data_IF_365069968322
#
_entry.id   IF_365069968322
#
_cell.length_a   1.000
_cell.length_b   1.000
_cell.length_c   1.000
_cell.angle_alpha   90.00
_cell.angle_beta   90.00
_cell.angle_gamma   90.00
#
_symmetry.space_group_name_H-M   'P 1'
#
loop_
_entity.id
_entity.type
_entity.pdbx_description
1 polymer ?
#
# COMPACT_ATOMS: atom_id res chain seq x y z
N UNK A 1 -24.44 20.33 7.75
CA UNK A 1 -23.29 19.62 7.88
C UNK A 1 -22.40 20.24 6.60
N UNK A 2 -21.68 21.42 6.55
CA UNK A 2 -20.88 21.91 5.31
C UNK A 2 -19.45 20.84 4.85
N UNK A 3 -19.90 20.38 3.31
CA UNK A 3 -18.61 19.47 3.22
C UNK A 3 -17.40 20.24 3.48
N UNK A 4 -16.33 19.67 3.33
CA UNK A 4 -15.07 20.65 3.23
C UNK A 4 -14.86 20.87 1.82
N UNK A 5 -14.49 22.18 1.08
CA UNK A 5 -14.34 22.25 0.36
C UNK A 5 -13.29 21.43 -0.61
N UNK A 6 -14.07 20.77 -1.71
CA UNK A 6 -13.70 19.43 -2.66
C UNK A 6 -11.78 19.91 -2.98
N UNK A 7 -11.80 20.66 -2.95
CA UNK A 7 -10.08 20.75 -3.31
C UNK A 7 -9.03 20.77 -2.25
N UNK A 8 -9.14 20.72 -0.96
CA UNK A 8 -8.68 21.07 0.10
C UNK A 8 -8.66 19.91 0.54
N UNK A 9 -9.90 18.74 0.13
CA UNK A 9 -10.63 17.51 0.78
C UNK A 9 -9.10 16.69 -0.28
N UNK A 10 -9.43 16.90 -1.86
CA UNK A 10 -8.39 16.44 -2.56
C UNK A 10 -6.99 16.42 -2.02
N UNK A 11 -6.53 17.71 -2.09
CA UNK A 11 -5.08 17.68 -1.25
C UNK A 11 -4.70 17.35 0.09
N UNK A 12 -5.32 17.30 0.88
CA UNK A 12 -5.12 16.03 2.00
C UNK A 12 -5.14 14.82 1.69
N UNK A 13 -5.69 14.06 0.82
CA UNK A 13 -5.71 12.65 0.38
C UNK A 13 -4.45 12.61 -0.54
N UNK A 14 -4.23 13.71 -1.23
CA UNK A 14 -3.04 13.44 -2.08
C UNK A 14 -1.49 13.69 -1.17
N UNK A 15 -1.58 14.29 -0.54
CA UNK A 15 -0.60 14.81 0.74
C UNK A 15 -0.42 13.59 1.65
N UNK A 16 -1.63 13.09 1.93
CA UNK A 16 -1.40 11.74 2.97
C UNK A 16 -1.18 10.63 2.47
N UNK A 17 -1.64 10.20 1.28
CA UNK A 17 -1.45 9.00 0.42
C UNK A 17 0.08 8.78 -0.14
N UNK A 18 0.80 10.54 -0.56
CA UNK A 18 2.00 10.28 -0.47
C UNK A 18 3.12 9.86 0.48
N UNK A 19 2.33 10.28 1.83
CA UNK A 19 2.85 10.52 3.37
C UNK A 19 3.27 8.72 3.42
N UNK A 20 1.73 7.99 3.31
CA UNK A 20 2.04 6.84 3.57
C UNK A 20 2.68 5.60 2.53
N UNK A 21 2.52 6.26 0.74
CA UNK A 21 3.62 5.55 -0.01
C UNK A 21 4.71 5.39 0.33
N UNK A 22 5.34 6.35 0.94
CA UNK A 22 7.20 7.16 0.80
C UNK A 22 7.54 6.25 2.60
N UNK A 23 6.35 5.46 3.61
CA UNK A 23 6.79 4.78 4.50
C UNK A 23 6.69 3.26 4.34
N UNK A 24 5.67 2.74 3.36
CA UNK A 24 6.11 1.65 2.36
C UNK A 24 7.23 1.19 1.65
N UNK A 25 7.10 2.50 0.80
CA UNK A 25 8.37 1.88 0.17
C UNK A 25 10.14 2.62 0.33
N UNK A 26 9.68 3.44 1.45
CA UNK A 26 11.14 4.01 2.29
C UNK A 26 12.47 4.79 0.86
N UNK A 27 13.21 4.22 0.65
CA UNK A 27 14.76 4.90 -0.14
C UNK A 27 13.81 4.14 -1.56
N UNK A 28 13.39 3.68 -1.84
CA UNK A 28 12.77 3.55 -3.47
C UNK A 28 11.37 3.86 -3.69
N UNK A 29 10.90 4.70 -2.78
CA UNK A 29 9.27 5.51 -3.36
C UNK A 29 9.86 6.09 -4.38
N UNK A 30 10.86 7.41 -4.41
CA UNK A 30 10.99 8.03 -5.48
C UNK A 30 10.68 7.37 -6.89
N UNK A 31 11.90 6.10 -6.72
CA UNK A 31 11.96 5.37 -8.07
C UNK A 31 10.54 4.82 -8.93
N UNK A 32 10.23 4.04 -7.96
CA UNK A 32 8.26 3.62 -8.11
C UNK A 32 7.40 4.66 -8.75
N UNK A 33 7.73 5.85 -7.98
CA UNK A 33 6.92 7.02 -8.92
C UNK A 33 7.21 7.42 -10.06
N UNK A 34 8.20 7.16 -10.11
CA UNK A 34 9.08 7.90 -11.86
C UNK A 34 8.75 6.32 -12.73
N UNK A 35 8.76 5.37 -12.13
CA UNK A 35 8.36 4.19 -12.87
C UNK A 35 6.86 3.97 -13.39
N UNK A 36 6.25 4.51 -12.44
CA UNK A 36 4.52 4.37 -12.31
C UNK A 36 4.18 5.64 -13.72
N UNK A 37 4.78 6.86 -13.36
CA UNK A 37 4.90 7.93 -13.87
C UNK A 37 5.30 7.93 -15.38
N UNK A 38 6.10 7.28 -15.46
CA UNK A 38 6.60 6.71 -16.96
C UNK A 38 5.82 5.96 -17.75
N UNK A 39 5.41 4.85 -17.15
CA UNK A 39 4.52 3.79 -17.82
C UNK A 39 2.96 4.50 -18.00
N UNK A 40 2.23 5.22 -16.79
CA UNK A 40 0.76 5.32 -16.80
C UNK A 40 0.00 6.34 -15.64
N UNK A 41 0.88 7.65 -16.11
CA UNK A 41 1.18 8.99 -15.27
C UNK A 41 -0.66 9.32 -14.44
N UNK A 42 -1.74 8.41 -15.23
CA UNK A 42 -3.07 8.90 -14.58
C UNK A 42 -3.52 7.72 -13.75
N UNK A 43 -2.48 6.68 -13.89
CA UNK A 43 -2.86 5.53 -12.74
C UNK A 43 -1.62 5.70 -11.54
N UNK A 44 -0.90 6.16 -12.16
CA UNK A 44 0.08 6.74 -10.54
C UNK A 44 -0.68 7.64 -9.91
N UNK A 45 -0.85 9.04 -10.61
CA UNK A 45 -1.96 9.56 -9.67
C UNK A 45 -3.13 8.99 -8.91
N UNK A 46 -4.29 8.30 -9.67
CA UNK A 46 -4.69 7.42 -8.95
C UNK A 46 -4.09 6.49 -8.18
N UNK A 47 -3.31 6.23 -7.78
CA UNK A 47 -2.54 5.29 -6.63
C UNK A 47 -2.49 5.98 -5.42
N UNK A 48 -1.79 7.11 -5.84
CA UNK A 48 -1.07 8.33 -4.61
C UNK A 48 -2.80 8.63 -4.10
N UNK A 49 -3.73 8.97 -4.84
CA UNK A 49 -4.93 10.04 -4.39
C UNK A 49 -6.08 8.82 -3.86
N UNK A 50 -6.29 7.81 -4.78
CA UNK A 50 -7.27 6.60 -4.36
C UNK A 50 -6.79 5.53 -3.74
N UNK A 51 -6.03 4.67 -3.83
CA UNK A 51 -5.56 3.54 -3.43
C UNK A 51 -5.00 3.66 -1.93
N UNK A 52 -3.42 4.78 -2.09
CA UNK A 52 -2.65 5.45 -0.37
C UNK A 52 -3.94 6.09 0.37
N UNK A 53 -4.36 7.27 -0.28
CA UNK A 53 -4.65 8.64 0.25
C UNK A 53 -6.40 8.17 0.20
N UNK A 54 -7.31 7.67 -0.32
CA UNK A 54 -8.50 7.50 0.57
C UNK A 54 -8.85 5.94 0.97
N UNK A 55 -7.90 5.43 0.69
CA UNK A 55 -8.54 3.27 1.21
C UNK A 55 -7.52 3.24 2.19
N UNK A 56 -6.27 3.38 2.02
CA UNK A 56 -5.00 3.07 2.87
C UNK A 56 -4.58 3.86 3.87
N UNK A 57 -5.02 5.20 3.96
CA UNK A 57 -4.37 5.97 4.88
C UNK A 57 -5.47 6.20 6.19
N UNK A 58 -6.54 5.83 5.74
CA UNK A 58 -7.74 5.99 6.63
C UNK A 58 -7.38 4.64 7.68
N UNK A 59 -6.63 4.83 8.87
CA UNK A 59 -6.10 3.79 10.01
C UNK A 59 -6.96 3.34 11.09
N UNK A 60 -8.35 3.99 10.72
CA UNK A 60 -8.95 3.59 12.09
C UNK A 60 -9.71 2.14 12.74
N UNK A 61 -9.33 1.48 11.50
CA UNK A 61 -10.40 -0.01 11.82
C UNK A 61 -9.10 -0.98 11.27
N UNK A 62 -8.18 -1.22 10.11
CA UNK A 62 -7.04 -1.91 9.80
C UNK A 62 -6.39 -0.61 9.50
N UNK A 63 -4.78 -1.43 10.52
CA UNK A 63 -3.74 -0.25 10.43
C UNK A 63 -2.75 -0.71 9.18
N UNK A 64 -1.72 -0.19 8.73
CA UNK A 64 -1.21 0.04 7.89
C UNK A 64 -0.41 -1.67 7.86
N UNK A 65 -0.04 -2.26 9.16
CA UNK A 65 0.48 -3.11 8.76
C UNK A 65 -0.33 -4.21 8.87
N UNK A 66 -1.48 -4.27 9.02
CA UNK A 66 -2.55 -5.32 8.34
C UNK A 66 -3.02 -5.22 6.86
N UNK A 67 -3.05 -3.57 6.66
CA UNK A 67 -2.90 -3.69 4.95
C UNK A 67 -2.23 -4.35 4.62
N UNK A 68 -0.73 -4.06 4.74
CA UNK A 68 0.37 -5.01 3.88
C UNK A 68 0.49 -6.32 4.06
N UNK A 69 0.01 -6.45 4.89
CA UNK A 69 0.13 -8.39 5.38
C UNK A 69 -1.16 -8.63 4.31
N UNK A 70 -2.44 -8.49 4.36
CA UNK A 70 -3.64 -8.60 3.94
C UNK A 70 -3.40 -8.67 2.14
N UNK A 71 -2.72 -7.77 1.53
CA UNK A 71 -2.26 -7.43 0.38
C UNK A 71 -1.08 -8.44 0.26
N UNK A 72 -0.36 -9.15 1.33
CA UNK A 72 0.98 -10.22 1.09
C UNK A 72 0.40 -11.33 0.61
N UNK A 73 -1.10 -11.82 1.79
CA UNK A 73 -2.26 -12.97 1.34
C UNK A 73 -2.26 -13.24 -0.24
N UNK A 74 -3.18 -12.20 -0.24
CA UNK A 74 -3.55 -11.55 -1.95
C UNK A 74 -2.86 -11.96 -3.02
N UNK A 75 -1.72 -11.56 -3.00
CA UNK A 75 -0.17 -11.53 -3.36
C UNK A 75 0.47 -13.22 -3.80
N UNK A 76 0.73 -13.62 -2.82
CA UNK A 76 1.01 -14.92 -2.15
C UNK A 76 -0.11 -16.08 -2.61
N UNK A 77 -1.61 -15.78 -2.86
CA UNK A 77 -2.37 -16.86 -3.30
C UNK A 77 -2.53 -16.41 -4.51
N UNK A 78 -2.33 -15.22 -5.54
CA UNK A 78 -2.68 -14.98 -6.63
C UNK A 78 -1.43 -15.55 -7.53
N UNK A 79 -0.28 -15.48 -6.84
CA UNK A 79 1.31 -15.93 -7.32
C UNK A 79 1.72 -15.20 -8.29
N UNK A 80 1.78 -13.56 -7.54
CA UNK A 80 2.41 -12.15 -8.20
C UNK A 80 3.31 -12.08 -7.48
N UNK A 81 4.53 -13.12 -7.57
CA UNK A 81 5.94 -12.70 -7.21
C UNK A 81 6.61 -11.20 -6.63
N UNK A 82 6.66 -10.31 -8.50
CA UNK A 82 7.07 -9.32 -8.34
C UNK A 82 6.85 -8.17 -7.37
N UNK A 83 5.53 -8.08 -7.25
CA UNK A 83 4.22 -7.19 -6.29
C UNK A 83 4.62 -7.77 -5.11
N UNK A 84 4.49 -8.82 -4.50
CA UNK A 84 4.67 -9.74 -3.48
C UNK A 84 6.02 -9.67 -2.80
N UNK A 85 7.01 -8.97 -3.70
CA UNK A 85 8.31 -8.90 -3.32
C UNK A 85 8.41 -7.08 -2.59
N UNK A 86 7.60 -6.49 -3.40
CA UNK A 86 7.67 -5.44 -2.81
C UNK A 86 6.64 -4.97 -1.52
N UNK A 87 5.76 -5.56 -1.57
CA UNK A 87 4.79 -5.60 -0.16
C UNK A 87 5.37 -6.22 1.31
N UNK A 88 6.08 -7.33 0.75
CA UNK A 88 6.95 -7.70 1.87
C UNK A 88 7.60 -6.84 2.75
N UNK A 89 8.93 -6.01 1.80
CA UNK A 89 9.65 -5.17 2.85
C UNK A 89 8.49 -3.97 2.80
N UNK A 90 7.30 -3.87 1.87
CA UNK A 90 6.47 -2.68 2.70
C UNK A 90 6.18 -2.92 4.10
N UNK A 91 5.95 -4.10 4.53
CA UNK A 91 5.26 -4.59 5.41
C UNK A 91 6.39 -4.43 6.36
N UNK A 92 7.59 -4.58 6.37
CA UNK A 92 8.76 -4.76 7.28
C UNK A 92 9.18 -2.87 7.77
N UNK A 93 8.90 -2.12 6.76
CA UNK A 93 8.80 -0.83 6.74
C UNK A 93 8.09 0.03 6.85
N UNK A 94 6.40 -0.55 7.44
CA UNK A 94 5.81 0.24 8.56
C UNK A 94 5.73 -0.85 9.56
N UNK A 95 6.44 -1.55 10.23
CA UNK A 95 6.89 -1.95 11.52
C UNK A 95 6.13 -3.10 11.84
N UNK A 96 5.93 -4.27 11.02
CA UNK A 96 5.86 -5.90 11.14
C UNK A 96 6.54 -6.41 11.30
N UNK A 97 6.30 -7.43 11.93
CA UNK A 97 7.58 -8.65 12.07
C UNK A 97 7.30 -9.54 11.67
N UNK A 98 8.97 -10.25 11.36
CA UNK A 98 8.99 -11.26 10.23
C UNK A 98 8.28 -12.55 11.08
N UNK A 99 7.49 -13.02 11.71
CA UNK A 99 6.71 -13.85 12.37
C UNK A 99 5.51 -13.76 12.01
N UNK A 100 4.84 -12.19 11.64
CA UNK A 100 3.76 -11.90 11.32
C UNK A 100 3.76 -12.29 9.54
N UNK A 101 4.89 -11.62 9.16
CA UNK A 101 4.76 -12.30 7.40
C UNK A 101 4.79 -13.83 7.24
N UNK A 102 5.82 -14.61 8.21
CA UNK A 102 5.80 -15.95 7.73
C UNK A 102 4.55 -16.58 7.92
N UNK A 103 3.53 -16.01 9.36
CA UNK A 103 2.02 -16.31 9.58
C UNK A 103 1.27 -16.35 8.18
N UNK A 104 1.22 -15.29 7.54
CA UNK A 104 0.23 -15.07 6.60
C UNK A 104 0.91 -15.80 5.42
N UNK A 105 2.53 -16.00 4.77
CA UNK A 105 2.72 -16.65 3.78
C UNK A 105 2.24 -18.44 4.26
N UNK A 106 2.21 -18.61 5.22
CA UNK A 106 1.73 -20.19 5.34
C UNK A 106 0.57 -20.24 5.37
N UNK A 107 -0.47 -19.36 5.69
CA UNK A 107 -1.73 -19.32 5.31
C UNK A 107 -2.18 -19.48 4.10
N UNK A 108 -1.42 -18.58 3.29
CA UNK A 108 -1.77 -18.40 1.87
C UNK A 108 -0.97 -19.64 1.25
N UNK A 109 -0.16 -20.28 1.54
CA UNK A 109 0.23 -21.93 1.07
C UNK A 109 -1.33 -22.75 1.52
N UNK A 110 -1.68 -22.96 2.60
CA UNK A 110 -2.64 -23.87 2.45
C UNK A 110 -4.42 -23.83 2.05
N UNK A 111 -4.48 -21.95 1.59
CA UNK A 111 -5.53 -21.23 0.74
C UNK A 111 -5.36 -22.19 -0.66
N UNK A 112 -4.12 -22.56 -0.95
CA UNK A 112 -3.84 -22.67 -2.47
C UNK A 112 -3.89 -24.54 -2.71
N UNK A 113 -3.92 -25.13 -1.64
CA UNK A 113 -4.30 -26.85 -1.75
C UNK A 113 -6.08 -26.99 -1.24
#
# INVERSE_FOLDING_TARGET
MSYPNASLYLEERQRSGRALFNRVYGDKAEGMIRIMERAYPDICQFSIDMVYGAVYTPCKLITEIETELIAIAVLATRNIPKLLKGHLQGAINVGATETQVQAILKLAEKMQM
#
